data_IF_004166380582
#
_entry.id   IF_004166380582
#
_cell.length_a   1.000
_cell.length_b   1.000
_cell.length_c   1.000
_cell.angle_alpha   90.00
_cell.angle_beta   90.00
_cell.angle_gamma   90.00
#
_symmetry.space_group_name_H-M   'P 1'
#
loop_
_entity.id
_entity.type
_entity.pdbx_description
1 polymer ?
#
# COMPACT_ATOMS: atom_id res chain seq x y z
N UNK A 1 6.60 1.79 18.24
CA UNK A 1 6.67 1.60 17.47
C UNK A 1 5.00 1.25 17.31
N UNK A 2 4.56 2.01 15.88
CA UNK A 2 3.10 1.67 15.44
C UNK A 2 3.12 1.46 14.39
N UNK A 3 2.75 0.56 13.66
CA UNK A 3 2.63 0.01 12.43
C UNK A 3 1.73 0.33 11.82
N UNK A 4 0.88 0.93 11.07
CA UNK A 4 -0.31 0.40 9.98
C UNK A 4 -0.23 -0.76 8.83
N UNK A 5 -0.65 -1.60 8.84
CA UNK A 5 -0.40 -2.40 7.30
C UNK A 5 -2.12 -2.03 7.11
N UNK A 6 -2.25 -1.02 5.55
CA UNK A 6 -3.70 -1.32 5.06
C UNK A 6 -3.61 -2.08 4.02
N UNK A 7 -4.73 -2.54 3.50
CA UNK A 7 -5.04 -3.22 1.98
C UNK A 7 -6.35 -3.45 1.71
N UNK A 8 -6.52 -3.59 0.27
CA UNK A 8 -8.11 -3.95 -0.22
C UNK A 8 -8.73 -5.22 -0.03
N UNK A 9 -10.07 -4.65 0.11
CA UNK A 9 -11.16 -5.75 -0.17
C UNK A 9 -11.33 -5.57 -1.76
N UNK A 10 -12.20 -6.71 -1.98
CA UNK A 10 -12.78 -6.75 -3.56
C UNK A 10 -13.42 -5.99 -4.23
N UNK A 11 -12.89 -5.57 -5.39
CA UNK A 11 -13.17 -4.53 -6.05
C UNK A 11 -13.75 -4.76 -8.01
N UNK A 12 -14.73 -4.42 -8.65
CA UNK A 12 -15.11 -4.14 -9.69
C UNK A 12 -15.55 -5.90 -10.03
N UNK A 13 -15.43 -6.50 -10.61
CA UNK A 13 -15.92 -8.12 -11.59
C UNK A 13 -14.81 -8.95 -10.50
N UNK A 14 -13.85 -8.47 -9.96
CA UNK A 14 -13.00 -9.44 -8.82
C UNK A 14 -13.38 -9.38 -7.55
N UNK A 15 -14.14 -10.88 -7.43
CA UNK A 15 -14.59 -11.20 -5.92
C UNK A 15 -13.72 -11.39 -5.13
N UNK A 16 -12.26 -11.70 -5.00
CA UNK A 16 -11.29 -11.87 -4.67
C UNK A 16 -10.28 -10.74 -4.83
N UNK A 17 -9.76 -10.28 -3.43
CA UNK A 17 -8.21 -9.71 -3.67
C UNK A 17 -7.14 -9.88 -2.50
N UNK A 18 -6.04 -10.73 -3.41
CA UNK A 18 -4.91 -10.82 -2.97
C UNK A 18 -4.76 -10.25 -1.51
N UNK A 19 -4.20 -9.16 -2.15
CA UNK A 19 -3.52 -8.17 -0.79
C UNK A 19 -4.87 -8.62 0.84
N UNK A 20 -5.91 -8.60 0.25
CA UNK A 20 -6.72 -8.66 1.92
C UNK A 20 -5.80 -10.04 2.53
N UNK A 21 -5.83 -11.02 1.78
CA UNK A 21 -5.70 -12.34 2.48
C UNK A 21 -4.27 -12.43 3.03
N UNK A 22 -3.37 -11.37 2.26
CA UNK A 22 -1.40 -11.33 2.40
C UNK A 22 -1.93 -10.38 3.94
N UNK A 23 -2.40 -9.68 4.14
CA UNK A 23 -2.54 -8.82 5.10
C UNK A 23 -3.02 -9.29 6.20
N UNK A 24 -4.49 -10.14 6.22
CA UNK A 24 -4.62 -10.57 7.00
C UNK A 24 -3.69 -11.87 7.95
N UNK A 25 -2.65 -12.53 6.84
CA UNK A 25 -2.37 -13.30 7.06
C UNK A 25 -1.27 -12.90 8.25
N UNK A 26 -0.62 -12.03 7.36
CA UNK A 26 0.76 -10.95 8.42
C UNK A 26 0.15 -10.99 9.36
N UNK A 27 -0.83 -10.13 9.82
CA UNK A 27 -1.59 -9.94 11.46
C UNK A 27 -1.44 -10.85 12.14
N UNK A 28 -2.30 -11.93 11.58
CA UNK A 28 -2.23 -13.42 12.31
C UNK A 28 -0.47 -13.92 12.90
N UNK A 29 0.24 -13.65 12.17
CA UNK A 29 1.58 -14.35 12.04
C UNK A 29 2.45 -13.04 12.66
N UNK A 30 2.11 -11.47 12.98
CA UNK A 30 2.88 -10.85 14.20
C UNK A 30 3.53 -11.05 14.80
N UNK A 31 4.78 -11.33 15.40
CA UNK A 31 5.27 -11.53 16.38
C UNK A 31 6.35 -10.53 16.86
N UNK A 32 6.52 -9.31 16.01
CA UNK A 32 7.66 -8.48 16.35
C UNK A 32 7.34 -7.16 17.68
N UNK A 33 8.11 -7.09 18.01
CA UNK A 33 7.43 -5.69 19.49
C UNK A 33 7.03 -5.07 19.09
N UNK A 34 7.18 -4.55 17.79
CA UNK A 34 6.32 -3.01 17.48
C UNK A 34 4.54 -3.31 17.27
N UNK A 35 3.82 -2.79 17.68
CA UNK A 35 2.19 -2.89 17.69
C UNK A 35 1.99 -3.00 15.97
N UNK A 36 1.34 -3.89 15.56
CA UNK A 36 0.92 -3.73 14.06
C UNK A 36 -0.61 -3.89 14.44
N UNK A 37 -1.16 -3.05 13.62
CA UNK A 37 -2.55 -2.51 13.09
C UNK A 37 -3.08 -2.86 11.49
N UNK A 38 -3.93 -4.05 11.34
CA UNK A 38 -4.61 -4.40 10.08
C UNK A 38 -5.28 -3.50 9.73
N UNK A 39 -5.81 -3.14 8.27
CA UNK A 39 -6.91 -2.51 8.27
C UNK A 39 -7.63 -3.08 6.67
N UNK A 40 -8.32 -3.48 6.04
CA UNK A 40 -9.19 -3.50 4.88
C UNK A 40 -9.32 -2.30 4.43
N UNK A 41 -9.25 -2.00 3.72
CA UNK A 41 -10.07 -0.46 2.74
C UNK A 41 -10.96 -0.77 1.58
N UNK A 42 -12.78 -0.09 1.96
CA UNK A 42 -13.15 0.01 0.48
C UNK A 42 -12.10 0.36 -0.23
N UNK A 43 -12.59 -0.06 -2.18
CA UNK A 43 -12.03 0.47 -3.01
C UNK A 43 -12.75 1.50 -3.59
N UNK A 44 -12.88 2.54 -2.97
CA UNK A 44 -13.52 3.85 -2.94
C UNK A 44 -13.21 4.79 -2.44
N UNK A 45 -12.53 6.44 -3.47
CA UNK A 45 -11.72 6.89 -3.38
C UNK A 45 -12.08 7.61 -1.92
N UNK A 46 -12.45 8.05 -1.80
CA UNK A 46 -13.39 9.02 -0.42
C UNK A 46 -13.60 8.10 0.88
N UNK A 47 -14.15 7.25 0.85
CA UNK A 47 -14.06 6.25 1.87
C UNK A 47 -12.82 5.81 2.40
N UNK A 48 -11.69 5.02 1.46
CA UNK A 48 -10.98 4.74 2.23
C UNK A 48 -9.75 5.72 2.26
N UNK A 49 -9.65 7.10 1.98
CA UNK A 49 -8.85 8.56 2.28
C UNK A 49 -9.66 8.94 3.92
N UNK A 50 -10.79 8.60 3.99
CA UNK A 50 -11.46 9.22 5.04
C UNK A 50 -11.05 8.38 6.27
N UNK A 51 -11.00 6.67 5.58
CA UNK A 51 -11.00 5.33 6.73
C UNK A 51 -8.92 6.03 7.25
N UNK A 52 -8.43 5.95 6.12
CA UNK A 52 -6.74 6.13 6.92
C UNK A 52 -6.53 7.80 7.53
N UNK A 53 -7.06 8.47 7.12
CA UNK A 53 -7.24 9.91 7.74
C UNK A 53 -7.83 9.48 9.68
N UNK A 54 -8.88 9.01 9.47
CA UNK A 54 -9.39 9.02 10.77
C UNK A 54 -8.67 7.62 11.90
N UNK A 55 -7.88 6.98 11.36
CA UNK A 55 -6.93 6.14 12.17
C UNK A 55 -5.55 6.70 12.84
N UNK A 56 -5.54 8.15 12.74
CA UNK A 56 -4.16 9.14 13.15
C UNK A 56 -3.28 8.67 12.69
N UNK A 57 -1.84 9.25 13.59
CA UNK A 57 -0.99 8.75 12.75
C UNK A 57 -0.14 7.68 13.62
N UNK A 58 0.87 6.97 12.20
CA UNK A 58 1.43 6.04 12.72
C UNK A 58 2.89 6.61 12.91
N UNK A 59 4.01 5.67 13.23
CA UNK A 59 5.18 6.03 12.52
C UNK A 59 5.57 5.02 11.00
N UNK A 60 5.24 3.60 10.71
CA UNK A 60 4.91 3.28 9.87
C UNK A 60 3.70 2.94 9.45
N UNK A 61 3.33 3.01 7.88
CA UNK A 61 2.32 3.12 6.99
C UNK A 61 2.51 2.39 5.91
N UNK A 62 2.72 0.85 5.63
CA UNK A 62 2.99 0.46 4.43
C UNK A 62 1.37 -0.26 4.25
N UNK A 63 1.20 0.61 2.58
CA UNK A 63 0.25 -0.22 1.87
C UNK A 63 -0.27 -0.96 0.96
N UNK A 64 -0.95 -1.67 0.36
CA UNK A 64 -0.83 -2.90 0.01
C UNK A 64 -2.30 -2.70 -1.34
N UNK A 65 -1.76 -2.82 -2.23
CA UNK A 65 -2.43 -2.84 -3.48
C UNK A 65 -2.27 -4.19 -4.66
N UNK A 66 -3.22 -4.48 -5.39
CA UNK A 66 -3.12 -5.60 -6.62
C UNK A 66 -2.89 -4.89 -7.77
N UNK A 67 -1.63 -4.76 -8.07
CA UNK A 67 -1.62 -4.29 -10.11
C UNK A 67 -1.20 -6.02 -10.81
N UNK A 68 -2.36 -6.00 -11.52
CA UNK A 68 -3.27 -7.52 -12.39
C UNK A 68 -2.33 -7.27 -13.31
N UNK A 69 -1.35 -5.65 -14.02
CA UNK A 69 -0.62 -6.63 -15.04
C UNK A 69 0.77 -6.34 -14.30
N UNK A 70 1.19 -6.59 -13.69
CA UNK A 70 2.69 -6.83 -13.00
C UNK A 70 3.01 -8.78 -12.51
N UNK A 71 4.29 -8.52 -12.84
CA UNK A 71 4.88 -10.16 -12.64
C UNK A 71 5.68 -10.08 -11.44
N UNK A 72 6.20 -9.45 -10.76
CA UNK A 72 6.74 -8.52 -9.65
C UNK A 72 6.33 -7.90 -8.42
N UNK A 73 6.87 -8.35 -7.20
CA UNK A 73 5.97 -6.85 -6.39
C UNK A 73 7.06 -5.82 -6.55
N UNK A 74 6.14 -4.46 -6.26
CA UNK A 74 6.99 -3.39 -6.50
C UNK A 74 6.67 -2.41 -5.50
N UNK A 75 7.83 -1.13 -5.00
CA UNK A 75 7.23 -0.11 -4.11
C UNK A 75 7.54 0.73 -4.74
N UNK A 76 5.84 0.99 -4.97
CA UNK A 76 5.65 2.55 -5.62
C UNK A 76 6.38 4.21 -4.77
N UNK A 77 7.30 4.76 -5.76
CA UNK A 77 7.83 5.79 -5.41
C UNK A 77 7.39 7.33 -5.17
N UNK A 78 6.30 7.43 -5.92
CA UNK A 78 5.49 8.60 -6.18
C UNK A 78 4.02 8.77 -6.49
N UNK A 79 3.47 9.24 -4.78
CA UNK A 79 1.68 9.17 -4.80
C UNK A 79 1.39 10.62 -5.81
N UNK A 80 0.94 10.47 -6.33
CA UNK A 80 0.31 12.06 -7.58
C UNK A 80 -1.49 12.83 -6.85
N UNK A 81 -1.22 14.21 -6.86
CA UNK A 81 -2.49 14.69 -6.27
C UNK A 81 -3.10 14.51 -7.34
N UNK A 82 -3.41 13.32 -7.61
CA UNK A 82 -4.88 13.22 -8.69
C UNK A 82 -5.39 12.53 -8.95
N UNK A 83 -6.92 12.30 -8.97
CA UNK A 83 -7.81 10.67 -8.91
C UNK A 83 -8.27 10.93 -10.54
N UNK A 84 -7.73 9.97 -11.36
CA UNK A 84 -8.25 9.50 -12.57
C UNK A 84 -8.29 8.48 -12.85
N UNK A 85 -9.00 7.66 -13.44
CA UNK A 85 -9.57 6.33 -14.03
C UNK A 85 -10.52 6.29 -15.14
N UNK A 86 -10.09 5.11 -15.85
CA UNK A 86 -10.69 4.76 -16.70
C UNK A 86 -12.14 3.91 -16.73
N UNK A 87 -12.10 3.51 -15.29
CA UNK A 87 -13.35 2.82 -14.72
C UNK A 87 -13.63 3.53 -13.24
N UNK A 88 -15.23 3.34 -12.81
CA UNK A 88 -15.50 3.84 -11.21
C UNK A 88 -15.07 3.04 -10.33
N UNK A 89 -15.03 4.07 -8.96
CA UNK A 89 -14.76 2.92 -7.73
C UNK A 89 -16.02 1.93 -7.99
N UNK A 90 -16.01 1.40 -6.25
CA UNK A 90 -17.04 0.79 -5.57
C UNK A 90 -17.95 1.16 -5.58
N UNK A 91 -17.83 3.03 -5.09
CA UNK A 91 -19.57 3.68 -4.74
C UNK A 91 -19.93 4.18 -6.28
N UNK A 92 -19.11 3.76 -7.44
CA UNK A 92 -19.53 4.33 -8.51
C UNK A 92 -19.22 5.53 -9.27
N UNK A 93 -18.26 6.20 -8.25
CA UNK A 93 -17.18 7.22 -9.03
C UNK A 93 -16.32 7.57 -9.66
N UNK A 94 -16.59 7.89 -10.67
CA UNK A 94 -15.69 8.12 -11.86
C UNK A 94 -14.97 9.56 -12.00
N UNK A 95 -13.70 9.22 -11.41
CA UNK A 95 -13.21 10.35 -11.18
C UNK A 95 -12.54 10.91 -12.53
N UNK A 96 -12.48 12.06 -12.56
CA UNK A 96 -11.80 12.69 -14.16
C UNK A 96 -10.79 13.66 -13.65
N UNK A 97 -9.91 13.42 -13.05
CA UNK A 97 -8.91 14.84 -12.90
C UNK A 97 -8.82 15.46 -11.63
N UNK A 98 -9.45 15.33 -10.65
CA UNK A 98 -9.72 15.87 -9.08
C UNK A 98 -8.43 15.54 -8.44
N UNK A 99 -7.95 16.48 -7.70
CA UNK A 99 -7.32 16.72 -6.59
C UNK A 99 -7.71 16.00 -5.51
N UNK A 100 -6.70 15.33 -4.92
CA UNK A 100 -6.76 14.25 -3.85
C UNK A 100 -6.69 15.52 -2.37
N UNK A 101 -6.06 16.00 -2.39
CA UNK A 101 -5.99 17.60 -1.29
C UNK A 101 -5.76 18.58 -2.07
N UNK A 102 -6.60 19.61 -2.24
CA UNK A 102 -5.97 20.74 -3.23
C UNK A 102 -5.04 21.72 -2.32
N UNK A 103 -5.11 21.73 -0.88
CA UNK A 103 -3.55 22.37 -0.25
C UNK A 103 -2.80 21.53 -0.19
N UNK A 104 -2.21 20.39 -0.63
CA UNK A 104 -0.95 20.10 -0.80
C UNK A 104 -0.73 20.09 -2.20
N UNK A 105 0.72 19.78 -2.09
CA UNK A 105 1.60 19.76 -3.39
C UNK A 105 1.07 18.67 -4.63
N UNK A 106 1.51 19.03 -5.55
CA UNK A 106 1.31 18.05 -6.65
C UNK A 106 1.58 16.37 -6.93
N UNK A 107 2.73 16.00 -5.44
CA UNK A 107 3.43 14.79 -5.78
C UNK A 107 4.07 15.03 -4.69
N UNK A 108 4.13 13.66 -3.84
CA UNK A 108 4.65 13.00 -2.89
C UNK A 108 5.53 11.83 -3.00
N UNK A 109 7.01 12.55 -2.75
CA UNK A 109 7.88 10.79 -2.80
C UNK A 109 7.39 10.10 -1.45
N UNK A 110 7.24 8.83 -1.86
CA UNK A 110 7.63 7.88 -0.36
C UNK A 110 8.30 8.05 0.70
N UNK A 111 8.24 8.06 2.09
CA UNK A 111 9.14 8.18 3.31
C UNK A 111 9.33 7.26 3.49
N UNK A 112 9.39 5.87 3.06
CA UNK A 112 10.09 4.25 3.37
C UNK A 112 11.35 4.95 2.69
N UNK A 113 12.55 3.65 3.14
CA UNK A 113 13.48 3.52 2.59
C UNK A 113 13.58 3.11 1.47
N UNK A 114 12.56 3.01 0.38
CA UNK A 114 11.96 1.85 -0.37
C UNK A 114 13.82 1.50 -1.57
N UNK A 115 14.61 2.12 -1.47
CA UNK A 115 15.80 1.65 -2.21
C UNK A 115 16.37 0.59 -1.52
N UNK A 116 16.68 0.53 0.12
CA UNK A 116 17.33 0.18 1.19
C UNK A 116 16.28 -1.32 1.31
N UNK A 117 14.98 -1.33 1.31
CA UNK A 117 14.03 -2.35 1.21
C UNK A 117 14.12 -2.78 0.27
N UNK A 118 14.21 -2.08 -1.36
CA UNK A 118 14.30 -3.29 -2.24
C UNK A 118 15.44 -3.92 -2.28
N UNK A 119 16.82 -3.12 -1.92
CA UNK A 119 18.62 -3.88 -1.78
C UNK A 119 17.86 -4.90 -0.66
N UNK A 120 17.52 -5.24 0.23
CA UNK A 120 17.95 -5.85 1.92
C UNK A 120 16.24 -7.11 0.94
N UNK A 121 15.18 -6.94 0.67
CA UNK A 121 14.48 -7.80 -0.06
C UNK A 121 15.16 -8.74 -1.57
N UNK A 122 16.33 -8.02 -1.98
CA UNK A 122 16.57 -9.03 -3.14
C UNK A 122 17.32 -9.50 -2.94
N UNK A 123 18.34 -9.45 -1.79
CA UNK A 123 19.75 -9.81 -0.74
C UNK A 123 19.06 -10.92 -0.31
N UNK A 124 17.19 -11.24 0.28
CA UNK A 124 16.81 -12.40 1.12
C UNK A 124 16.00 -13.40 0.21
N UNK A 125 16.03 -12.78 -1.55
CA UNK A 125 15.78 -13.84 -2.43
C UNK A 125 14.34 -13.34 -2.62
N UNK A 126 13.60 -12.02 -2.53
CA UNK A 126 12.75 -11.95 -3.20
C UNK A 126 13.02 -10.67 -4.25
N UNK A 127 11.87 -10.96 -5.28
CA UNK A 127 12.05 -10.16 -6.58
C UNK A 127 11.40 -8.86 -6.72
N UNK A 128 11.71 -8.28 -5.99
CA UNK A 128 11.03 -6.62 -5.89
C UNK A 128 11.12 -5.40 -6.67
N UNK A 129 10.94 -4.71 -6.92
CA UNK A 129 11.25 -3.79 -7.85
C UNK A 129 11.01 -2.40 -7.46
N UNK A 130 11.30 -1.65 -8.04
CA UNK A 130 10.93 0.33 -8.11
C UNK A 130 9.58 0.64 -9.27
N UNK A 131 9.09 1.23 -8.85
CA UNK A 131 7.98 1.53 -9.44
C UNK A 131 7.98 3.13 -9.29
N UNK A 132 7.33 4.13 -10.32
CA UNK A 132 7.42 5.28 -9.99
C UNK A 132 5.74 6.26 -10.03
N UNK A 133 4.89 5.20 -10.13
CA UNK A 133 4.09 5.69 -9.81
C UNK A 133 2.75 4.49 -9.11
N UNK A 134 1.85 5.00 -8.42
CA UNK A 134 0.81 3.98 -8.29
C UNK A 134 -0.16 4.11 -8.99
N UNK A 135 -0.25 4.27 -10.23
CA UNK A 135 -1.10 5.37 -10.99
C UNK A 135 -2.29 6.36 -10.64
N UNK A 136 -3.48 6.46 -10.71
CA UNK A 136 -4.21 7.63 -10.47
C UNK A 136 -5.59 7.24 -9.89
N UNK A 137 -5.77 5.79 -9.56
CA UNK A 137 -6.89 5.18 -9.14
C UNK A 137 -7.01 5.21 -7.22
N UNK A 138 -7.65 4.20 -6.52
CA UNK A 138 -7.78 4.32 -5.24
C UNK A 138 -6.27 3.91 -4.50
N UNK A 139 -5.88 3.34 -4.92
CA UNK A 139 -4.38 2.72 -4.47
C UNK A 139 -3.39 4.07 -4.49
N UNK A 140 -3.41 4.75 -5.33
CA UNK A 140 -2.66 6.32 -5.84
C UNK A 140 -2.77 7.33 -4.42
N UNK A 141 -4.72 7.15 -3.92
CA UNK A 141 -5.15 7.93 -2.99
C UNK A 141 -4.84 7.48 -1.55
N UNK A 142 -4.50 6.66 -1.40
CA UNK A 142 -4.45 5.66 -0.14
C UNK A 142 -2.29 5.82 -0.29
N UNK A 143 -1.79 5.93 -1.25
CA UNK A 143 -0.07 6.37 -1.09
C UNK A 143 -0.01 7.48 -0.48
N UNK A 144 -0.87 8.44 -1.00
CA UNK A 144 -1.05 9.69 -1.23
C UNK A 144 -1.48 10.14 0.83
N UNK A 145 -2.47 9.45 0.98
CA UNK A 145 -2.89 9.96 2.57
C UNK A 145 -1.96 8.67 3.61
N UNK A 146 -1.24 7.85 3.15
CA UNK A 146 -0.46 7.26 4.01
C UNK A 146 0.62 7.85 4.35
N UNK A 147 1.54 8.87 3.18
CA UNK A 147 2.49 9.58 3.40
C UNK A 147 2.23 10.97 4.08
N UNK A 148 0.87 11.75 4.12
CA UNK A 148 0.35 12.54 4.36
C UNK A 148 0.57 12.33 6.43
N UNK A 149 -0.29 10.82 6.65
CA UNK A 149 -0.63 10.64 8.13
C UNK A 149 0.68 9.91 9.08
N UNK A 150 1.42 9.31 7.98
CA UNK A 150 2.64 8.32 8.52
C UNK A 150 4.16 9.09 8.81
N UNK A 151 4.69 8.54 9.73
CA UNK A 151 6.47 8.97 9.49
C UNK A 151 7.25 8.21 8.18
N UNK A 152 6.95 7.34 8.23
CA UNK A 152 7.51 6.72 7.08
C UNK A 152 6.28 6.04 6.47
N UNK A 153 5.69 6.79 5.39
CA UNK A 153 4.02 6.13 4.79
C UNK A 153 4.78 5.63 3.11
N UNK A 154 4.22 5.01 2.68
CA UNK A 154 4.32 4.46 1.10
C UNK A 154 3.47 2.67 0.84
N UNK A 155 3.69 2.64 -0.58
CA UNK A 155 3.10 1.31 -0.98
C UNK A 155 3.40 0.24 -1.72
N UNK A 156 3.11 -0.79 -1.43
CA UNK A 156 3.80 -1.50 -2.14
C UNK A 156 2.33 -2.12 -3.16
N UNK A 157 2.52 -2.50 -4.57
CA UNK A 157 1.53 -3.18 -5.31
C UNK A 157 2.02 -4.44 -5.48
N UNK A 158 1.14 -5.71 -5.33
CA UNK A 158 1.46 -7.45 -5.17
C UNK A 158 0.99 -7.57 -6.74
N UNK A 159 1.64 -8.19 -7.47
CA UNK A 159 1.41 -9.30 -8.46
C UNK A 159 0.11 -10.04 -8.17
N UNK A 160 -1.32 -10.46 -9.56
CA UNK A 160 -1.80 -11.64 -9.20
C UNK A 160 -1.21 -12.89 -8.08
N UNK A 161 -2.20 -13.48 -7.31
CA UNK A 161 -1.50 -14.77 -6.78
C UNK A 161 -1.39 -15.88 -7.32
N UNK A 162 -1.26 -15.61 -8.87
CA UNK A 162 -1.03 -17.05 -9.75
C UNK A 162 0.58 -16.57 -10.18
N UNK A 163 0.83 -15.31 -9.96
CA UNK A 163 2.02 -15.38 -10.12
C UNK A 163 3.06 -14.73 -8.80
N UNK A 164 2.53 -14.58 -7.88
CA UNK A 164 2.91 -14.27 -6.80
C UNK A 164 2.20 -14.65 -5.39
N UNK A 165 2.41 -16.06 -4.50
CA UNK A 165 1.34 -16.68 -3.95
C UNK A 165 1.10 -15.73 -2.99
N UNK A 166 -0.21 -15.69 -1.68
CA UNK A 166 -0.45 -15.23 -0.87
C UNK A 166 0.86 -15.52 0.24
N UNK A 167 1.11 -16.41 0.55
CA UNK A 167 2.01 -17.39 0.93
C UNK A 167 3.38 -15.92 1.03
N UNK A 168 3.77 -15.78 -0.14
CA UNK A 168 5.27 -15.55 -0.47
C UNK A 168 4.76 -13.82 -0.33
N UNK A 169 3.85 -13.38 -0.87
CA UNK A 169 3.29 -11.77 -0.37
C UNK A 169 3.51 -11.66 1.52
N UNK A 170 2.85 -12.53 1.81
CA UNK A 170 3.41 -12.08 3.54
C UNK A 170 4.27 -12.14 3.78
N UNK A 171 4.99 -13.19 3.72
CA UNK A 171 6.85 -13.32 3.73
C UNK A 171 7.43 -11.89 3.46
N UNK A 172 6.81 -11.76 2.12
CA UNK A 172 7.82 -9.95 2.18
C UNK A 172 7.47 -8.79 2.96
N UNK A 173 6.07 -8.98 3.02
CA UNK A 173 5.34 -7.98 4.40
C UNK A 173 5.59 -8.12 5.50
N UNK A 174 5.89 -9.07 5.97
CA UNK A 174 6.37 -9.24 7.08
C UNK A 174 7.69 -8.86 7.04
N UNK A 175 8.68 -9.52 6.16
CA UNK A 175 10.47 -9.04 5.99
C UNK A 175 10.08 -7.12 5.84
N UNK A 176 9.44 -7.05 5.30
CA UNK A 176 9.49 -5.38 4.87
C UNK A 176 9.30 -4.90 6.65
N UNK A 177 8.36 -5.13 6.97
CA UNK A 177 8.16 -4.73 7.87
C UNK A 177 9.11 -4.54 9.23
N UNK A 178 9.29 -5.71 9.36
CA UNK A 178 10.23 -6.17 10.34
C UNK A 178 11.68 -5.44 10.23
N UNK A 179 12.54 -5.46 8.59
CA UNK A 179 13.41 -4.32 8.13
C UNK A 179 13.04 -2.90 8.61
N UNK A 180 12.02 -2.49 8.29
CA UNK A 180 12.12 -1.35 9.08
C UNK A 180 11.79 -0.75 10.76
N UNK A 181 10.76 -1.55 11.00
CA UNK A 181 10.88 -1.72 12.69
C UNK A 181 12.20 -1.69 13.27
N UNK A 182 13.05 -2.36 12.91
CA UNK A 182 14.13 -2.44 13.21
C UNK A 182 15.19 -1.54 13.03
N UNK A 183 15.33 -0.82 12.10
CA UNK A 183 16.21 0.04 11.32
C UNK A 183 15.84 1.36 11.34
N UNK A 184 14.45 1.80 11.26
CA UNK A 184 13.78 3.47 11.49
C UNK A 184 13.52 3.82 13.30
N UNK A 185 14.19 3.80 14.05
CA UNK A 185 14.27 3.61 15.26
C UNK A 185 15.41 4.13 15.54
#
# INVERSE_FOLDING_TARGET
MRILLTAFGPFASHSYNPTEHVARLVGERWSHSAQLTVEILPVEYAAARQRVLGLGSFDIHLALGLAAERDVPTLERFAINRQDAAAPDNAGHMAAGESIDESAPLAFETTLPYRRLIERANAAGYRVRESRTAGLYVCNTVMFSAIQTSQHGGFLHLPPAEAFSVEDGAGLVEFLLTEMADHLC
#
